data_IF_214339113605
#
_entry.id   IF_214339113605
#
_cell.length_a   1.000
_cell.length_b   1.000
_cell.length_c   1.000
_cell.angle_alpha   90.00
_cell.angle_beta   90.00
_cell.angle_gamma   90.00
#
_symmetry.space_group_name_H-M   'P 1'
#
loop_
_entity.id
_entity.type
_entity.pdbx_description
1 polymer ?
#
# COMPACT_ATOMS: atom_id res chain seq x y z
N UNK A 1 52.73 -22.32 -23.45
CA UNK A 1 52.10 -20.93 -22.69
C UNK A 1 50.81 -20.69 -23.68
N UNK A 2 49.90 -20.87 -24.45
CA UNK A 2 49.21 -20.49 -25.62
C UNK A 2 47.88 -21.16 -24.85
N UNK A 3 47.74 -22.51 -24.34
CA UNK A 3 46.52 -23.06 -23.57
C UNK A 3 45.85 -22.38 -22.29
N UNK A 4 46.94 -21.91 -21.44
CA UNK A 4 46.78 -21.04 -20.37
C UNK A 4 45.71 -19.49 -20.99
N UNK A 5 46.35 -18.81 -22.03
CA UNK A 5 46.07 -17.70 -22.42
C UNK A 5 44.40 -17.47 -23.06
N UNK A 6 44.40 -18.45 -23.37
CA UNK A 6 42.36 -19.44 -23.53
C UNK A 6 41.78 -19.54 -22.98
N UNK A 7 42.41 -20.24 -21.98
CA UNK A 7 41.12 -20.46 -20.79
C UNK A 7 41.37 -19.02 -19.91
N UNK A 8 42.12 -18.74 -19.05
CA UNK A 8 41.98 -17.40 -18.95
C UNK A 8 40.55 -16.40 -19.68
N UNK A 9 40.73 -16.15 -21.27
CA UNK A 9 39.74 -15.20 -21.48
C UNK A 9 38.25 -16.08 -21.52
N UNK A 10 38.19 -17.15 -21.52
CA UNK A 10 37.31 -17.75 -21.58
C UNK A 10 36.15 -17.47 -20.04
N UNK A 11 37.29 -17.56 -19.19
CA UNK A 11 37.13 -17.08 -17.66
C UNK A 11 36.46 -15.35 -17.61
N UNK A 12 37.18 -14.77 -18.16
CA UNK A 12 36.28 -13.43 -18.37
C UNK A 12 35.14 -13.36 -18.95
N UNK A 13 34.76 -14.18 -20.29
CA UNK A 13 34.07 -14.20 -21.31
C UNK A 13 32.70 -14.64 -19.73
N UNK A 14 33.03 -16.03 -19.47
CA UNK A 14 31.56 -16.01 -18.30
C UNK A 14 31.61 -14.92 -17.35
N UNK A 15 32.21 -14.50 -17.13
CA UNK A 15 32.19 -13.46 -15.81
C UNK A 15 31.66 -12.36 -16.31
N UNK A 16 31.66 -11.86 -17.11
CA UNK A 16 31.30 -11.17 -18.33
C UNK A 16 29.30 -11.20 -18.18
N UNK A 17 29.36 -12.73 -18.40
CA UNK A 17 27.37 -13.03 -19.32
C UNK A 17 26.87 -13.38 -17.47
N UNK A 18 28.03 -13.51 -16.66
CA UNK A 18 27.55 -13.67 -15.36
C UNK A 18 26.74 -12.25 -14.82
N UNK A 19 27.72 -11.52 -14.97
CA UNK A 19 27.86 -9.97 -14.50
C UNK A 19 26.58 -9.29 -14.94
N UNK A 20 26.24 -9.22 -16.00
CA UNK A 20 24.99 -8.99 -17.13
C UNK A 20 23.97 -9.94 -16.85
N UNK A 21 23.66 -11.02 -16.52
CA UNK A 21 22.85 -11.83 -16.07
C UNK A 21 22.02 -11.05 -14.92
N UNK A 22 23.22 -11.21 -13.68
CA UNK A 22 23.09 -10.23 -12.55
C UNK A 22 22.62 -8.97 -12.90
N UNK A 23 22.75 -8.06 -13.39
CA UNK A 23 22.39 -6.33 -13.56
C UNK A 23 20.87 -6.82 -14.43
N UNK A 24 20.34 -7.96 -15.23
CA UNK A 24 18.63 -8.34 -15.76
C UNK A 24 17.85 -8.14 -14.62
N UNK A 25 18.25 -9.48 -13.94
CA UNK A 25 17.71 -9.77 -12.89
C UNK A 25 17.28 -8.46 -11.84
N UNK A 26 18.28 -7.73 -11.60
CA UNK A 26 17.87 -6.59 -10.97
C UNK A 26 17.23 -5.57 -11.23
N UNK A 27 17.32 -5.25 -12.58
CA UNK A 27 16.10 -4.66 -13.18
C UNK A 27 14.85 -5.37 -12.72
N UNK A 28 14.86 -6.30 -13.60
CA UNK A 28 13.43 -7.54 -13.66
C UNK A 28 12.59 -6.99 -12.44
N UNK A 29 13.64 -7.49 -10.74
CA UNK A 29 13.20 -7.22 -9.43
C UNK A 29 12.89 -6.01 -9.62
N UNK A 30 13.14 -4.86 -9.31
CA UNK A 30 12.92 -3.31 -9.41
C UNK A 30 11.81 -3.10 -10.18
N UNK A 31 11.52 -3.45 -11.68
CA UNK A 31 10.45 -3.33 -12.62
C UNK A 31 9.21 -3.54 -12.12
N UNK A 32 9.21 -5.19 -11.37
CA UNK A 32 8.25 -6.10 -10.27
C UNK A 32 7.46 -5.25 -9.34
N UNK A 33 8.86 -4.59 -8.64
CA UNK A 33 8.11 -4.07 -7.49
C UNK A 33 7.25 -2.89 -7.59
N UNK A 34 7.72 -1.71 -8.78
CA UNK A 34 7.27 -0.59 -9.23
C UNK A 34 5.98 -1.17 -10.31
N UNK A 35 5.63 -2.01 -10.97
CA UNK A 35 4.56 -2.64 -11.21
C UNK A 35 3.55 -3.53 -10.60
N UNK A 36 3.44 -3.51 -9.52
CA UNK A 36 2.67 -4.11 -8.70
C UNK A 36 1.94 -2.74 -8.34
N UNK A 37 0.70 -2.99 -8.56
CA UNK A 37 -0.78 -2.08 -9.00
C UNK A 37 -1.05 -2.41 -7.35
N UNK A 38 -0.51 -1.16 -6.37
CA UNK A 38 -1.22 -0.77 -5.27
C UNK A 38 -2.37 -1.13 -5.34
N UNK A 39 -3.45 -2.33 -5.00
CA UNK A 39 -4.84 -2.43 -4.99
C UNK A 39 -5.54 -1.48 -4.21
N UNK A 40 -6.49 -0.62 -4.25
CA UNK A 40 -7.05 0.38 -3.76
C UNK A 40 -8.08 -0.89 -2.85
N UNK A 41 -7.96 -0.78 -1.42
CA UNK A 41 -8.67 -1.07 -0.40
C UNK A 41 -9.82 -0.37 -0.05
N UNK A 42 -11.17 -1.03 -0.26
CA UNK A 42 -11.95 -0.08 0.53
C UNK A 42 -12.15 -0.84 1.77
N UNK A 43 -12.33 -0.09 3.20
CA UNK A 43 -12.67 -0.46 4.33
C UNK A 43 -13.73 0.60 4.83
N UNK A 44 -14.83 0.23 5.54
CA UNK A 44 -16.12 0.43 6.17
C UNK A 44 -15.63 0.80 7.66
N UNK A 45 -15.76 1.96 8.46
CA UNK A 45 -16.03 1.93 9.74
C UNK A 45 -17.37 2.94 10.31
N UNK A 46 -17.87 2.30 10.86
CA UNK A 46 -19.12 2.34 11.63
C UNK A 46 -18.77 3.13 12.57
N UNK A 47 -19.27 4.11 12.26
CA UNK A 47 -19.69 5.26 14.39
C UNK A 47 -19.89 4.35 15.14
N UNK A 48 -19.87 4.63 16.48
CA UNK A 48 -20.05 4.16 17.88
C UNK A 48 -21.38 5.45 18.33
N UNK A 49 -22.72 5.12 17.90
CA UNK A 49 -23.43 6.37 18.43
C UNK A 49 -24.32 5.84 19.70
N UNK A 50 -24.71 6.65 20.47
CA UNK A 50 -25.63 6.17 21.87
C UNK A 50 -26.56 7.18 21.63
N UNK A 51 -27.78 6.89 22.03
CA UNK A 51 -28.96 7.13 22.46
C UNK A 51 -28.92 8.26 23.40
N UNK A 52 -29.42 9.66 23.53
CA UNK A 52 -29.38 10.54 24.19
C UNK A 52 -30.12 11.53 24.34
N UNK A 53 -30.86 12.20 25.20
CA UNK A 53 -31.95 12.97 25.41
C UNK A 53 -32.36 13.17 23.80
N UNK A 54 -33.39 12.23 23.54
CA UNK A 54 -33.75 12.59 22.13
C UNK A 54 -32.98 12.41 20.69
N UNK A 55 -31.11 12.82 20.82
CA UNK A 55 -30.99 12.67 20.14
C UNK A 55 -29.76 11.84 19.85
N UNK A 56 -28.76 11.48 18.67
CA UNK A 56 -27.70 10.50 18.96
C UNK A 56 -26.65 11.24 18.92
N UNK A 57 -25.63 10.54 19.51
CA UNK A 57 -24.12 11.02 20.06
C UNK A 57 -23.30 10.18 19.22
N UNK A 58 -22.86 10.91 17.80
CA UNK A 58 -21.96 10.79 17.18
C UNK A 58 -20.78 10.64 17.65
N UNK A 59 -19.74 9.51 17.74
CA UNK A 59 -18.32 9.48 18.00
C UNK A 59 -17.69 10.26 16.68
N UNK A 60 -17.97 9.85 15.22
CA UNK A 60 -17.43 10.95 14.29
C UNK A 60 -18.59 11.68 13.92
N UNK A 61 -18.26 12.69 13.80
CA UNK A 61 -19.09 14.20 13.87
C UNK A 61 -19.23 15.02 12.51
N UNK A 62 -17.90 14.48 11.95
CA UNK A 62 -17.86 15.44 10.87
C UNK A 62 -16.64 14.64 9.88
N UNK A 63 -15.89 14.90 9.26
CA UNK A 63 -15.01 14.41 7.98
C UNK A 63 -13.76 14.24 8.60
N UNK A 64 -13.20 15.59 9.38
CA UNK A 64 -12.28 15.76 9.66
C UNK A 64 -11.97 14.54 10.66
N UNK A 65 -13.04 14.14 11.51
CA UNK A 65 -13.30 13.11 12.46
C UNK A 65 -12.73 11.45 11.93
N UNK A 66 -13.77 11.93 10.95
CA UNK A 66 -13.69 10.48 9.89
C UNK A 66 -12.03 10.35 9.05
N UNK A 67 -11.69 11.48 7.96
CA UNK A 67 -10.08 11.30 7.79
C UNK A 67 -9.09 10.76 9.31
N UNK A 68 -9.10 10.83 10.35
CA UNK A 68 -8.80 10.45 10.91
C UNK A 68 -8.73 9.22 11.64
N UNK A 69 -9.76 8.83 11.90
CA UNK A 69 -9.67 7.30 11.78
C UNK A 69 -9.58 6.52 10.86
N UNK A 70 -10.06 6.93 9.31
CA UNK A 70 -8.91 6.14 8.40
C UNK A 70 -7.97 5.65 8.16
N UNK A 71 -7.59 6.90 8.67
CA UNK A 71 -6.05 7.40 8.67
C UNK A 71 -5.41 6.20 9.45
N UNK A 72 -5.51 6.22 10.55
CA UNK A 72 -5.48 5.17 11.46
C UNK A 72 -5.78 3.83 11.35
N UNK A 73 -6.37 3.63 10.41
CA UNK A 73 -7.15 2.47 10.20
C UNK A 73 -6.36 2.03 8.73
N UNK A 74 -5.94 2.69 7.74
CA UNK A 74 -5.05 2.46 7.06
C UNK A 74 -3.50 1.62 7.64
N UNK A 75 -3.27 2.52 8.33
CA UNK A 75 -1.65 2.25 8.81
C UNK A 75 -1.67 1.53 9.18
N UNK A 76 -2.43 0.96 10.50
CA UNK A 76 -2.91 -0.47 11.34
C UNK A 76 -2.68 -1.45 10.41
N UNK A 77 -2.72 -1.20 9.10
CA UNK A 77 -3.21 -2.69 7.83
C UNK A 77 -1.58 -1.99 6.99
N UNK A 78 -0.93 -1.42 7.25
CA UNK A 78 0.36 -1.51 6.63
C UNK A 78 0.43 -0.52 5.54
N UNK A 79 -0.80 0.26 5.04
CA UNK A 79 -1.47 0.81 4.13
C UNK A 79 -1.11 2.41 4.24
N UNK A 80 -1.60 3.28 3.09
CA UNK A 80 -1.82 4.63 3.05
C UNK A 80 -3.24 5.36 2.75
N UNK A 81 -3.49 5.89 3.71
CA UNK A 81 -4.63 7.11 3.13
C UNK A 81 -4.75 7.18 1.55
N UNK A 82 -5.59 6.88 0.54
CA UNK A 82 -5.76 7.45 -0.52
C UNK A 82 -6.79 8.76 -0.16
N UNK A 83 -7.92 8.42 0.07
CA UNK A 83 -9.38 8.86 0.26
C UNK A 83 -9.98 8.65 1.36
N UNK A 84 -10.83 9.48 1.80
CA UNK A 84 -11.99 9.01 2.64
C UNK A 84 -13.17 9.56 2.51
N UNK A 85 -14.72 8.75 2.49
CA UNK A 85 -15.82 9.63 2.28
C UNK A 85 -16.82 9.96 3.65
N UNK A 86 -16.86 10.58 4.15
CA UNK A 86 -18.10 10.76 5.11
C UNK A 86 -18.86 10.74 5.28
N UNK A 87 -19.79 9.54 5.82
CA UNK A 87 -21.66 9.08 5.60
C UNK A 87 -22.02 9.90 6.06
N UNK A 88 -23.15 10.91 6.47
CA UNK A 88 -24.06 11.61 7.06
C UNK A 88 -25.33 10.71 7.10
N UNK A 89 -25.63 10.09 8.76
CA UNK A 89 -26.73 9.03 8.52
C UNK A 89 -28.09 9.83 9.68
N UNK A 90 -29.02 10.30 9.28
CA UNK A 90 -30.02 11.46 10.09
C UNK A 90 -30.69 10.52 11.03
N UNK A 91 -31.05 9.10 11.19
CA UNK A 91 -31.87 8.07 11.94
C UNK A 91 -30.85 7.03 12.05
N UNK A 92 -29.34 6.79 12.01
CA UNK A 92 -28.44 5.86 12.26
C UNK A 92 -27.39 6.41 12.79
N UNK A 93 -26.18 5.24 13.38
CA UNK A 93 -24.56 6.11 13.52
C UNK A 93 -24.35 6.52 12.02
N UNK A 94 -23.09 7.70 12.17
CA UNK A 94 -22.77 7.64 10.96
C UNK A 94 -21.73 6.66 10.19
N UNK A 95 -21.27 6.91 8.90
CA UNK A 95 -19.91 5.60 8.74
C UNK A 95 -19.16 6.71 7.76
N UNK A 96 -18.25 6.06 8.06
CA UNK A 96 -16.77 6.30 6.67
C UNK A 96 -16.64 5.14 6.00
N UNK A 97 -16.10 5.56 4.86
CA UNK A 97 -15.76 4.36 3.79
C UNK A 97 -14.10 5.17 3.71
N UNK A 98 -13.29 4.43 3.87
CA UNK A 98 -11.83 4.50 3.76
C UNK A 98 -10.71 3.95 2.51
N UNK A 99 -10.16 4.75 1.60
CA UNK A 99 -9.78 4.17 0.60
C UNK A 99 -8.21 3.67 1.11
N UNK A 100 -7.46 2.88 1.15
CA UNK A 100 -6.21 2.28 1.63
C UNK A 100 -5.16 2.10 0.28
N UNK A 101 -4.27 2.11 0.25
CA UNK A 101 -3.05 2.15 -0.75
C UNK A 101 -1.81 1.44 -0.49
#
# INVERSE_FOLDING_TARGET
>A
MKKKRKANKLLTIIYILVAILVILLIIDFKVWKYLEKKEVKVIDIQDKCTPFLNNLIHTIKDESICENSCRAECVMRDMNLYKSEFVLNLETCNSCKCYCK
#
